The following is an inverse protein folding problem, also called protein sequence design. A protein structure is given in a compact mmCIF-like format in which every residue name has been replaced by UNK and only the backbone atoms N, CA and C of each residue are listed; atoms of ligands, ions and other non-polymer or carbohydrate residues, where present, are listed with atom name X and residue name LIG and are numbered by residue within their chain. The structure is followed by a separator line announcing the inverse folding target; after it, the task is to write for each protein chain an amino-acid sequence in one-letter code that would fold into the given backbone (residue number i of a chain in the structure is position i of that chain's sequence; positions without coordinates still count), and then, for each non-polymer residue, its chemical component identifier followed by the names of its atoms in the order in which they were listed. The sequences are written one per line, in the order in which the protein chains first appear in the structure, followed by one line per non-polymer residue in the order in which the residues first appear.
data_IF_473628703273
#
_entry.id   IF_473628703273
#
_cell.length_a   1.000
_cell.length_b   1.000
_cell.length_c   1.000
_cell.angle_alpha   90.00
_cell.angle_beta   90.00
_cell.angle_gamma   90.00
#
_symmetry.space_group_name_H-M   'P 1'
#
loop_
_entity.id
_entity.type
_entity.pdbx_description
1 polymer ?
#
# COMPACT_ATOMS: atom_id res chain seq x y z
N UNK A 1 20.95 7.63 16.73
CA UNK A 1 19.69 6.50 17.51
C UNK A 1 18.52 6.87 17.48
N UNK A 2 17.94 5.64 16.52
CA UNK A 2 16.46 5.70 15.83
C UNK A 2 15.71 5.28 17.57
N UNK A 3 14.50 6.43 18.14
CA UNK A 3 14.13 6.10 19.17
C UNK A 3 13.75 5.03 19.17
N UNK A 4 13.73 3.89 20.58
CA UNK A 4 13.38 2.79 20.38
C UNK A 4 11.69 3.16 21.19
N UNK A 5 10.67 2.47 20.35
CA UNK A 5 9.60 2.39 20.85
C UNK A 5 9.55 1.79 22.50
N UNK A 6 9.14 1.89 22.92
CA UNK A 6 8.43 1.57 24.43
C UNK A 6 8.12 0.39 24.46
N UNK A 7 8.49 -1.04 25.46
CA UNK A 7 8.62 -2.04 24.93
C UNK A 7 6.49 -3.01 24.80
N UNK A 8 6.12 -1.71 25.39
CA UNK A 8 4.47 -2.12 26.11
C UNK A 8 3.60 -1.60 25.08
N UNK A 9 4.00 -0.56 24.29
CA UNK A 9 3.15 -0.26 22.80
C UNK A 9 3.48 -0.64 21.49
N UNK A 10 4.24 -1.25 21.70
CA UNK A 10 4.44 -2.55 19.87
C UNK A 10 3.35 -3.48 20.22
N UNK A 11 2.61 -3.91 19.28
CA UNK A 11 1.34 -5.04 18.78
C UNK A 11 2.13 -6.04 19.14
N UNK A 12 3.30 -6.37 18.23
CA UNK A 12 3.87 -7.25 18.18
C UNK A 12 4.56 -8.24 19.63
N UNK A 13 4.58 -7.64 20.92
CA UNK A 13 5.12 -7.94 22.25
C UNK A 13 3.64 -8.37 23.00
N UNK A 14 2.47 -7.42 23.29
CA UNK A 14 0.99 -7.58 23.33
C UNK A 14 0.58 -8.73 22.68
N UNK A 15 0.64 -9.44 21.40
CA UNK A 15 0.11 -10.12 20.60
C UNK A 15 1.29 -11.01 19.67
N UNK A 16 2.01 -12.13 20.29
CA UNK A 16 3.29 -12.75 19.64
C UNK A 16 2.41 -13.09 18.41
N UNK A 17 3.57 -12.37 17.22
CA UNK A 17 2.84 -13.42 15.67
C UNK A 17 3.44 -14.90 16.31
N UNK A 18 2.47 -15.02 16.72
CA UNK A 18 2.17 -16.72 16.97
C UNK A 18 0.72 -17.29 16.46
N UNK A 19 0.50 -18.34 15.75
CA UNK A 19 -0.55 -18.85 15.17
C UNK A 19 -2.04 -18.49 16.05
N UNK A 20 -1.86 -18.24 16.73
CA UNK A 20 -3.59 -18.10 17.55
C UNK A 20 -3.30 -16.63 18.01
N UNK A 21 -2.74 -15.54 17.90
CA UNK A 21 -2.72 -14.20 18.69
C UNK A 21 -2.31 -13.30 17.11
N UNK A 22 -2.75 -13.79 15.72
CA UNK A 22 -2.03 -13.03 14.69
C UNK A 22 -3.19 -12.71 14.32
N UNK A 23 -4.75 -12.87 14.64
CA UNK A 23 -6.15 -12.37 14.00
C UNK A 23 -6.41 -11.23 15.30
N UNK A 24 -5.97 -11.36 16.38
CA UNK A 24 -5.87 -9.82 17.60
C UNK A 24 -5.23 -8.83 17.02
N UNK A 25 -4.17 -9.70 16.97
CA UNK A 25 -2.99 -8.20 15.93
C UNK A 25 -3.43 -7.71 15.09
N UNK A 26 -4.08 -8.23 13.83
CA UNK A 26 -4.90 -7.98 13.03
C UNK A 26 -5.82 -7.14 13.10
N UNK A 27 -6.82 -7.55 14.27
CA UNK A 27 -7.97 -6.43 14.66
C UNK A 27 -7.39 -5.21 15.13
N UNK A 28 -6.25 -5.83 15.59
CA UNK A 28 -5.43 -4.48 16.27
C UNK A 28 -5.43 -3.19 16.12
N UNK A 29 -4.59 -3.48 14.04
CA UNK A 29 -3.67 -3.22 13.52
C UNK A 29 -5.17 -2.83 12.28
N UNK A 30 -5.91 -2.89 12.16
CA UNK A 30 -7.27 -2.40 10.56
C UNK A 30 -8.01 -2.08 11.75
N UNK A 31 -8.69 -2.13 12.95
CA UNK A 31 -9.48 -0.82 13.68
C UNK A 31 -9.11 0.35 14.44
N UNK A 32 -7.31 0.10 15.31
CA UNK A 32 -7.44 1.36 15.74
C UNK A 32 -6.28 2.35 15.38
N UNK A 33 -6.83 3.01 14.20
CA UNK A 33 -6.30 3.93 13.79
C UNK A 33 -5.12 4.95 14.43
N UNK A 34 -4.52 5.50 14.13
CA UNK A 34 -3.30 6.73 14.99
C UNK A 34 -3.88 8.02 15.02
N UNK A 35 -3.86 8.60 16.13
CA UNK A 35 -4.74 9.78 16.74
C UNK A 35 -4.21 11.01 16.00
N UNK A 36 -5.02 11.93 15.93
CA UNK A 36 -4.50 12.94 14.84
C UNK A 36 -3.79 14.01 16.09
N UNK A 37 -3.10 14.85 15.88
CA UNK A 37 -2.37 15.50 16.90
C UNK A 37 -2.98 17.30 15.96
N UNK A 38 -3.28 17.90 17.37
CA UNK A 38 -3.86 19.46 16.61
C UNK A 38 -3.22 20.18 15.94
N UNK A 39 -3.84 21.02 14.63
CA UNK A 39 -2.92 21.53 14.01
C UNK A 39 -2.72 20.79 12.41
N UNK A 40 -3.17 19.71 11.98
CA UNK A 40 -3.89 18.87 11.05
C UNK A 40 -2.93 18.42 10.19
N UNK A 41 -1.66 19.31 9.91
CA UNK A 41 -0.48 19.27 9.29
C UNK A 41 -0.28 17.82 8.66
N UNK A 42 -0.27 16.64 9.27
CA UNK A 42 0.18 15.21 8.96
C UNK A 42 -0.38 14.22 8.78
N UNK A 43 -1.60 14.58 7.95
CA UNK A 43 -2.72 13.69 7.79
C UNK A 43 -1.92 12.49 6.49
N UNK A 44 -1.19 12.96 5.68
CA UNK A 44 -0.48 12.31 4.87
C UNK A 44 0.91 11.08 5.75
N UNK A 45 1.02 11.29 6.69
CA UNK A 45 1.54 10.44 7.59
C UNK A 45 0.72 9.39 8.11
N UNK A 46 -0.25 10.06 8.67
CA UNK A 46 -1.24 8.83 9.02
C UNK A 46 -2.65 8.84 7.85
N UNK A 47 -2.55 8.75 7.17
CA UNK A 47 -2.71 7.81 6.33
C UNK A 47 -1.84 6.71 5.89
N UNK A 48 -0.98 6.90 5.99
CA UNK A 48 -0.03 6.23 5.38
C UNK A 48 0.69 5.06 6.59
N UNK A 49 0.23 5.43 7.78
CA UNK A 49 0.52 4.62 9.01
C UNK A 49 -1.16 3.63 8.87
N UNK A 50 -1.88 4.08 8.55
CA UNK A 50 -3.00 3.62 8.27
C UNK A 50 -2.69 2.19 7.06
N UNK A 51 -2.40 2.60 6.45
CA UNK A 51 -2.30 2.31 4.70
C UNK A 51 -0.92 0.82 5.20
N UNK A 52 0.11 1.46 5.87
CA UNK A 52 1.17 -0.08 6.40
C UNK A 52 0.63 -1.24 7.01
N UNK A 53 -0.43 -0.51 8.10
CA UNK A 53 -1.68 -1.22 9.23
C UNK A 53 -2.11 -2.21 8.65
N UNK A 54 -2.50 -1.88 7.24
CA UNK A 54 -3.84 -2.36 6.68
C UNK A 54 -2.60 -3.94 5.52
N UNK A 55 -1.43 -3.10 5.46
CA UNK A 55 -0.45 -4.43 4.79
C UNK A 55 0.13 -5.62 5.59
N UNK A 56 0.01 -4.80 6.89
CA UNK A 56 0.67 -5.54 8.00
C UNK A 56 -0.41 -6.81 8.21
N UNK A 57 -1.56 -6.60 8.66
CA UNK A 57 -3.01 -7.39 8.50
C UNK A 57 -2.64 -8.25 7.73
N UNK A 58 -2.44 -8.05 6.50
CA UNK A 58 -2.62 -8.61 5.32
C UNK A 58 -1.75 -9.77 5.17
N UNK A 59 -0.04 -9.24 4.80
CA UNK A 59 0.56 -9.75 4.57
C UNK A 59 2.12 -10.06 5.90
N UNK A 60 1.91 -9.56 6.82
CA UNK A 60 3.18 -9.44 7.49
C UNK A 60 2.92 -10.70 8.83
N UNK A 61 1.61 -10.72 9.05
CA UNK A 61 1.61 -12.19 10.32
C UNK A 61 1.47 -13.46 9.92
N UNK A 62 2.03 -14.31 11.23
CA UNK A 62 1.96 -15.57 10.53
C UNK A 62 3.39 -15.94 10.45
N UNK A 63 3.76 -17.21 10.35
CA UNK A 63 5.71 -17.75 10.55
C UNK A 63 5.82 -17.77 9.27
N UNK A 64 5.04 -17.32 7.92
CA UNK A 64 5.40 -17.25 6.74
C UNK A 64 5.52 -15.56 6.46
N UNK A 65 4.97 -14.88 7.45
CA UNK A 65 4.91 -13.38 7.45
C UNK A 65 6.08 -12.70 7.05
N UNK A 66 5.91 -11.49 6.35
CA UNK A 66 7.24 -10.50 5.64
C UNK A 66 7.52 -10.15 6.83
N UNK A 67 6.68 -9.96 8.15
CA UNK A 67 7.58 -9.11 9.10
C UNK A 67 8.79 -10.52 9.91
N UNK A 68 8.66 -11.82 9.18
CA UNK A 68 9.76 -12.42 9.73
C UNK A 68 10.68 -12.34 8.75
N UNK A 69 10.72 -11.91 7.86
CA UNK A 69 11.81 -11.90 6.50
C UNK A 69 13.01 -10.64 7.16
N UNK A 70 14.30 -11.76 6.97
CA UNK A 70 15.71 -10.79 7.45
C UNK A 70 15.53 -9.36 7.14
N UNK A 71 15.28 -8.69 6.00
CA UNK A 71 14.97 -7.08 5.69
C UNK A 71 14.37 -6.39 6.28
N UNK A 72 13.34 -6.98 6.98
CA UNK A 72 12.34 -6.58 7.72
C UNK A 72 12.69 -4.83 8.90
N UNK A 73 13.39 -6.24 9.92
CA UNK A 73 14.08 -5.36 10.69
C UNK A 73 15.03 -4.47 10.76
N UNK A 74 16.29 -4.75 9.67
CA UNK A 74 17.04 -3.13 9.29
C UNK A 74 16.10 -2.50 8.74
N UNK A 75 15.08 -2.23 8.05
CA UNK A 75 14.08 -1.75 7.20
C UNK A 75 13.63 -0.67 8.60
N UNK A 76 12.86 -1.46 9.55
CA UNK A 76 12.35 -0.58 10.43
C UNK A 76 13.63 0.16 11.38
N UNK A 77 14.55 -0.07 11.48
CA UNK A 77 15.36 0.40 11.70
C UNK A 77 15.96 1.91 11.20
N UNK A 78 16.27 1.78 10.02
CA UNK A 78 16.39 2.75 8.75
C UNK A 78 14.94 4.18 8.71
N UNK A 79 13.79 3.13 8.72
CA UNK A 79 12.47 4.00 8.35
C UNK A 79 11.62 3.72 9.69
N UNK A 80 11.79 4.99 10.65
CA UNK A 80 10.87 4.87 11.81
C UNK A 80 9.52 4.88 11.27
N UNK A 81 8.77 5.33 9.94
CA UNK A 81 7.64 5.47 9.55
C UNK A 81 7.02 3.75 9.77
N UNK A 82 7.90 2.95 9.65
CA UNK A 82 7.69 1.46 10.09
C UNK A 82 7.38 0.87 11.06
N UNK A 83 8.16 1.10 12.02
CA UNK A 83 8.49 0.91 13.27
C UNK A 83 6.94 1.36 13.88
N UNK A 84 6.46 2.34 13.86
CA UNK A 84 5.83 3.41 14.01
C UNK A 84 4.01 2.82 13.85
N UNK A 85 3.90 1.80 12.51
CA UNK A 85 3.06 1.51 12.27
C UNK A 85 2.82 0.34 13.30
N UNK A 86 3.63 -0.56 13.84
CA UNK A 86 3.18 -1.40 15.15
C UNK A 86 2.68 -0.74 16.32
N UNK A 87 2.62 0.33 16.44
CA UNK A 87 2.39 1.20 17.61
C UNK A 87 1.02 0.73 17.96
N UNK A 88 0.79 0.69 19.13
CA UNK A 88 -0.31 0.55 19.79
C UNK A 88 -1.58 1.58 19.91
N UNK A 89 -2.20 2.25 19.10
CA UNK A 89 -3.57 3.12 19.95
C UNK A 89 -4.27 2.47 20.28
N UNK A 90 -4.26 2.96 21.15
CA UNK A 90 -5.26 2.56 22.69
C UNK A 90 -6.44 4.28 22.33
N UNK A 91 -7.62 3.90 23.21
CA UNK A 91 -8.69 4.43 23.56
C UNK A 91 -8.82 5.12 24.97
N UNK A 92 -7.74 4.47 25.94
CA UNK A 92 -7.77 5.05 27.20
C UNK A 92 -7.33 6.38 27.07
N UNK A 93 -7.26 7.31 27.95
CA UNK A 93 -6.43 8.64 28.07
C UNK A 93 -4.60 8.20 28.12
N UNK A 94 -4.47 7.54 28.66
CA UNK A 94 -2.64 7.08 28.85
C UNK A 94 -2.28 7.03 27.71
N UNK A 95 -2.87 5.64 27.12
CA UNK A 95 -2.95 5.09 25.90
C UNK A 95 -2.98 6.53 24.67
N UNK A 96 -3.72 6.67 24.71
CA UNK A 96 -3.28 8.44 23.70
C UNK A 96 -2.91 9.20 23.83
N UNK A 97 -2.30 9.71 25.17
CA UNK A 97 -0.87 10.65 25.51
C UNK A 97 0.14 9.49 25.18
N UNK A 98 0.43 8.74 25.37
CA UNK A 98 1.49 7.84 24.84
C UNK A 98 1.82 8.18 23.54
N UNK A 99 0.47 7.61 22.78
CA UNK A 99 0.73 7.03 21.13
C UNK A 99 0.74 8.79 20.66
N UNK A 100 0.41 9.98 21.54
CA UNK A 100 0.39 11.51 20.55
C UNK A 100 2.13 11.78 21.02
N UNK A 101 2.55 11.08 21.70
CA UNK A 101 4.44 11.65 22.52
C UNK A 101 5.24 10.69 21.15
N UNK A 102 4.82 9.37 21.33
CA UNK A 102 5.50 8.56 19.84
C UNK A 102 5.25 9.41 19.15
N UNK A 103 4.29 9.74 18.09
CA UNK A 103 3.81 10.59 17.35
C UNK A 103 5.21 11.73 17.02
N UNK A 104 5.08 12.39 17.92
CA UNK A 104 5.45 13.76 18.14
C UNK A 104 6.99 13.19 18.07
N UNK A 105 7.42 12.22 19.00
CA UNK A 105 8.78 11.60 18.46
C UNK A 105 9.01 11.20 17.17
N UNK A 106 8.53 10.36 16.78
CA UNK A 106 8.34 10.17 14.67
C UNK A 106 8.46 11.08 13.71
N UNK A 107 7.69 12.50 14.17
CA UNK A 107 7.67 13.17 12.99
C UNK A 107 9.42 14.15 13.74
N UNK A 108 9.79 14.32 14.67
CA UNK A 108 10.96 14.82 15.05
C UNK A 108 12.29 13.98 14.29
N UNK A 109 12.15 12.46 14.29
CA UNK A 109 13.10 11.94 13.36
C UNK A 109 12.83 11.87 12.22
N UNK A 110 11.86 11.89 11.67
CA UNK A 110 11.77 12.02 10.06
C UNK A 110 12.35 13.89 9.46
N UNK A 111 12.28 14.81 10.93
CA UNK A 111 12.63 16.00 10.32
C UNK A 111 14.23 16.15 10.37
N UNK A 112 14.67 15.21 11.41
CA UNK A 112 15.91 14.88 11.24
C UNK A 112 17.01 14.27 9.96
N UNK A 113 16.18 13.72 9.40
CA UNK A 113 16.04 12.96 8.20
C UNK A 113 16.09 14.03 6.66
N UNK A 114 15.13 15.35 7.49
CA UNK A 114 15.57 16.26 6.00
C UNK A 114 13.97 16.49 5.58
N UNK A 115 12.59 15.69 6.01
CA UNK A 115 11.71 15.80 6.39
C UNK A 115 11.06 17.47 7.20
N UNK A 116 9.86 18.14 6.54
CA UNK A 116 9.12 18.84 7.09
C UNK A 116 7.95 18.45 8.07
N UNK A 117 7.91 17.26 8.42
CA UNK A 117 6.91 16.94 9.17
C UNK A 117 5.03 16.85 8.41
N UNK A 118 5.50 18.03 7.03
CA UNK A 118 3.92 17.54 7.43
C UNK A 118 3.41 17.18 5.62
N UNK A 119 4.08 16.82 5.18
CA UNK A 119 4.37 15.36 4.05
C UNK A 119 2.54 15.23 3.54
N UNK A 120 2.31 15.52 2.55
CA UNK A 120 1.05 14.67 1.57
C UNK A 120 1.52 13.32 1.62
N UNK A 121 0.35 12.71 1.73
CA UNK A 121 0.85 10.92 1.76
C UNK A 121 1.52 10.82 0.28
N UNK A 122 1.53 11.01 -0.89
CA UNK A 122 1.85 10.71 -1.70
C UNK A 122 3.59 10.69 -1.87
N UNK A 123 4.16 12.74 -1.35
CA UNK A 123 5.45 13.04 -1.05
C UNK A 123 6.01 11.56 -0.15
N UNK A 124 5.21 11.43 0.64
CA UNK A 124 5.60 10.23 1.78
C UNK A 124 5.65 8.77 0.95
N UNK A 125 5.03 8.48 0.25
CA UNK A 125 4.78 7.40 -0.20
C UNK A 125 5.76 7.04 -1.44
N UNK A 126 5.88 7.65 -2.20
CA UNK A 126 6.87 8.23 -3.06
C UNK A 126 8.62 8.31 -2.75
N UNK A 127 8.53 8.45 -0.94
CA UNK A 127 9.78 9.08 -1.08
C UNK A 127 10.79 8.14 -1.00
N UNK A 128 12.43 8.39 -1.19
CA UNK A 128 13.48 7.53 -1.15
C UNK A 128 13.55 6.81 -0.13
N UNK A 129 13.46 6.82 1.24
CA UNK A 129 12.92 6.55 2.36
C UNK A 129 12.46 5.12 2.02
N UNK A 130 10.64 5.11 2.10
CA UNK A 130 10.05 4.08 1.30
C UNK A 130 10.20 3.66 0.25
N UNK A 131 10.85 4.35 -0.77
CA UNK A 131 11.26 3.33 -2.14
C UNK A 131 12.40 1.96 -1.68
N UNK A 132 13.69 2.73 -1.10
CA UNK A 132 14.25 1.79 -0.70
C UNK A 132 14.22 1.30 0.56
N UNK A 133 13.43 1.10 1.73
CA UNK A 133 13.31 0.82 2.30
C UNK A 133 12.13 -0.80 2.99
N UNK A 134 11.26 -0.42 2.11
CA UNK A 134 10.01 -0.97 2.01
C UNK A 134 9.48 -1.21 0.48
N UNK A 135 9.69 -0.91 -0.23
CA UNK A 135 8.96 -0.89 -1.99
C UNK A 135 9.82 -1.60 -2.68
N UNK A 136 11.11 -1.26 -2.34
CA UNK A 136 12.24 -1.71 -3.23
C UNK A 136 12.73 -3.56 -2.99
N UNK A 137 11.88 -3.87 -1.91
CA UNK A 137 12.16 -5.50 -1.02
C UNK A 137 11.76 -6.26 -2.55
N UNK A 138 12.48 -7.52 -1.65
CA UNK A 138 11.82 -8.35 -3.52
C UNK A 138 10.45 -9.17 -3.50
N UNK A 139 9.78 -8.91 -2.26
CA UNK A 139 8.61 -9.36 -1.82
C UNK A 139 7.52 -8.15 -2.32
N UNK A 140 7.77 -7.06 -2.52
CA UNK A 140 7.49 -5.72 -2.90
C UNK A 140 7.46 -5.35 -4.18
N UNK A 141 7.92 -5.33 -5.28
CA UNK A 141 8.44 -5.18 -6.85
C UNK A 141 7.68 -5.45 -7.29
N UNK A 142 7.07 -4.95 -8.34
CA UNK A 142 6.74 -5.24 -9.07
C UNK A 142 7.01 -6.39 -10.52
N UNK A 143 8.20 -6.05 -11.00
CA UNK A 143 9.06 -6.49 -11.52
C UNK A 143 10.26 -7.77 -11.57
N UNK A 144 10.29 -8.44 -12.02
CA UNK A 144 11.30 -9.83 -11.78
C UNK A 144 12.67 -8.85 -12.38
N UNK A 145 14.21 -9.25 -11.69
CA UNK A 145 14.84 -8.30 -11.87
C UNK A 145 15.31 -8.45 -13.65
N UNK A 146 15.64 -7.40 -14.18
CA UNK A 146 15.36 -7.03 -15.72
C UNK A 146 16.65 -7.48 -16.21
N UNK A 147 16.70 -8.18 -17.77
CA UNK A 147 17.38 -8.63 -18.30
C UNK A 147 17.83 -8.00 -19.79
N UNK A 148 18.90 -7.87 -20.12
CA UNK A 148 19.30 -7.34 -21.40
C UNK A 148 18.90 -8.47 -22.31
N UNK A 149 18.12 -8.53 -23.37
CA UNK A 149 17.41 -9.78 -24.49
C UNK A 149 18.17 -10.14 -25.35
N UNK A 150 19.50 -9.37 -25.65
CA UNK A 150 20.47 -10.08 -26.32
C UNK A 150 21.93 -10.67 -25.57
N UNK A 151 21.72 -10.51 -24.35
CA UNK A 151 22.97 -10.80 -23.46
C UNK A 151 22.56 -11.90 -22.61
N UNK A 152 21.09 -11.89 -22.42
CA UNK A 152 21.15 -12.03 -21.13
C UNK A 152 21.14 -12.13 -19.65
N UNK A 153 22.24 -10.69 -19.48
CA UNK A 153 22.67 -10.24 -18.67
C UNK A 153 21.90 -9.94 -17.80
N UNK A 154 21.98 -9.51 -16.41
CA UNK A 154 21.30 -9.09 -15.26
C UNK A 154 21.12 -7.88 -15.41
N UNK A 155 20.33 -6.89 -15.47
CA UNK A 155 20.84 -5.48 -15.48
C UNK A 155 20.44 -5.35 -14.00
N UNK A 156 21.92 -4.23 -13.57
CA UNK A 156 22.03 -3.70 -11.96
C UNK A 156 20.65 -2.56 -11.65
N UNK A 157 20.04 -2.80 -10.29
CA UNK A 157 18.68 -2.20 -9.94
C UNK A 157 19.08 -2.04 -8.62
N UNK A 158 18.89 -0.87 -8.28
CA UNK A 158 19.21 -0.44 -6.63
C UNK A 158 17.78 -0.80 -6.05
N UNK A 159 17.86 -1.31 -4.84
CA UNK A 159 16.42 -1.14 -4.13
C UNK A 159 15.34 -0.10 -4.30
N UNK A 160 16.10 1.57 -4.17
CA UNK A 160 15.44 2.65 -4.11
C UNK A 160 14.67 2.27 -6.13
N UNK A 161 15.54 2.23 -7.05
CA UNK A 161 14.99 2.27 -8.24
C UNK A 161 13.66 1.09 -8.55
N UNK A 162 14.10 -0.35 -8.33
CA UNK A 162 13.28 -1.16 -8.30
C UNK A 162 11.59 -0.73 -7.38
N UNK A 163 11.77 0.12 -6.15
CA UNK A 163 10.60 0.37 -4.88
C UNK A 163 9.85 1.47 -6.07
N UNK A 164 10.51 2.69 -6.54
CA UNK A 164 10.24 3.35 -7.25
C UNK A 164 9.10 3.21 -8.60
N UNK A 165 10.18 2.16 -9.55
CA UNK A 165 9.02 1.57 -10.70
C UNK A 165 8.36 0.88 -10.38
N UNK A 166 8.35 0.14 -9.25
CA UNK A 166 6.45 -0.26 -8.98
C UNK A 166 5.99 0.21 -8.15
N UNK A 167 5.50 1.70 -8.81
CA UNK A 167 4.28 2.35 -8.44
C UNK A 167 3.56 2.54 -10.12
N UNK A 168 2.46 1.44 -10.49
CA UNK A 168 1.91 1.79 -11.65
C UNK A 168 1.14 3.03 -11.66
N UNK A 169 1.44 3.68 -12.95
CA UNK A 169 0.18 5.08 -13.15
C UNK A 169 -0.87 4.66 -13.96
N UNK A 170 -2.06 4.97 -13.87
CA UNK A 170 -3.39 4.95 -14.61
C UNK A 170 -3.61 6.21 -14.62
N UNK A 171 -3.75 6.94 -16.03
CA UNK A 171 -4.20 8.23 -16.62
C UNK A 171 -5.27 8.05 -17.32
N UNK A 172 -6.76 8.80 -17.00
CA UNK A 172 -7.54 8.27 -18.02
C UNK A 172 -7.88 9.58 -19.02
N UNK A 173 -6.67 10.13 -19.16
CA UNK A 173 -6.49 11.38 -20.13
C UNK A 173 -6.36 11.12 -21.42
N UNK A 174 -6.25 9.82 -21.59
CA UNK A 174 -5.26 9.77 -23.41
C UNK A 174 -5.69 8.41 -23.08
N UNK A 175 -7.10 8.21 -23.78
CA UNK A 175 -7.52 7.31 -24.21
C UNK A 175 -7.69 6.43 -23.16
N UNK A 176 -9.37 5.39 -23.41
CA UNK A 176 -10.30 4.90 -21.77
C UNK A 176 -8.83 3.66 -21.66
N UNK A 177 -8.04 3.44 -20.90
CA UNK A 177 -7.10 2.70 -20.45
C UNK A 177 -7.35 2.49 -19.44
N UNK A 178 -8.27 0.94 -19.30
CA UNK A 178 -8.56 0.27 -18.12
C UNK A 178 -7.11 -0.04 -16.91
N UNK A 179 -7.28 0.01 -15.86
CA UNK A 179 -6.54 -0.71 -14.65
C UNK A 179 -6.11 -2.10 -14.86
N UNK A 180 -7.10 -3.23 -15.71
CA UNK A 180 -6.02 -4.07 -16.69
C UNK A 180 -5.52 -4.48 -17.30
N UNK A 181 -6.08 -3.02 -18.10
CA UNK A 181 -5.51 -3.40 -19.81
C UNK A 181 -3.78 -2.52 -19.62
N UNK A 182 -3.80 -1.42 -18.43
CA UNK A 182 -1.78 -1.27 -17.95
C UNK A 182 -1.19 -2.45 -17.64
N UNK A 183 -1.61 -3.53 -16.41
CA UNK A 183 -0.84 -4.37 -16.45
C UNK A 183 -0.79 -5.23 -17.43
N UNK A 184 -1.48 -5.47 -18.32
CA UNK A 184 -1.22 -6.21 -19.38
C UNK A 184 -0.34 -5.58 -20.08
N UNK A 185 -0.04 -4.04 -20.16
CA UNK A 185 1.37 -3.14 -21.59
C UNK A 185 2.45 -3.16 -20.30
N UNK A 186 2.66 -3.35 -19.35
CA UNK A 186 3.80 -3.15 -18.08
C UNK A 186 4.94 -4.62 -18.70
N UNK A 187 4.50 -5.76 -19.21
CA UNK A 187 5.51 -6.79 -18.95
C UNK A 187 5.79 -6.69 -20.78
N UNK A 188 7.23 -7.54 -21.22
CA UNK A 188 7.74 -7.80 -22.00
C UNK A 188 8.18 -7.01 -22.73
N UNK A 189 8.78 -7.06 -23.80
CA UNK A 189 10.21 -6.33 -24.41
C UNK A 189 10.07 -4.74 -24.61
N UNK A 190 10.97 -4.03 -24.28
CA UNK A 190 11.42 -2.34 -24.13
C UNK A 190 12.50 -2.05 -24.68
N UNK A 191 12.35 -1.23 -25.45
CA UNK A 191 13.54 -0.28 -25.79
C UNK A 191 14.15 1.04 -24.96
N UNK A 192 15.08 0.88 -24.34
CA UNK A 192 15.61 2.04 -23.32
C UNK A 192 16.84 2.15 -23.72
N UNK A 193 16.84 3.32 -24.80
CA UNK A 193 17.80 3.94 -25.46
C UNK A 193 18.43 2.72 -26.66
N UNK A 194 19.58 2.32 -26.58
CA UNK A 194 20.28 1.19 -27.05
C UNK A 194 19.86 -0.12 -26.82
N UNK A 195 19.14 -0.52 -25.38
CA UNK A 195 19.39 -1.42 -25.09
C UNK A 195 17.68 -2.07 -25.32
N UNK A 196 17.19 -3.18 -25.73
CA UNK A 196 16.37 -4.14 -25.12
C UNK A 196 16.43 -4.70 -24.60
N UNK A 197 15.28 -4.57 -23.52
CA UNK A 197 15.06 -5.18 -22.05
C UNK A 197 14.14 -5.87 -22.24
N UNK A 198 14.23 -7.08 -21.43
CA UNK A 198 12.64 -7.83 -20.96
C UNK A 198 12.55 -7.48 -19.45
N UNK A 199 11.08 -6.86 -19.09
CA UNK A 199 10.78 -6.75 -18.30
C UNK A 199 10.05 -7.83 -17.50
N UNK A 200 9.91 -8.88 -16.62
CA UNK A 200 8.92 -9.45 -16.27
C UNK A 200 7.81 -9.50 -15.22
N UNK A 201 6.78 -9.68 -14.70
CA UNK A 201 6.09 -9.60 -13.53
C UNK A 201 6.91 -10.37 -12.43
N UNK A 202 7.34 -9.39 -11.07
CA UNK A 202 7.58 -10.20 -9.98
C UNK A 202 6.36 -10.29 -9.23
N UNK A 203 5.26 -11.53 -8.51
CA UNK A 203 4.47 -11.53 -8.13
C UNK A 203 4.24 -11.10 -6.69
N UNK A 204 4.11 -9.71 -6.31
CA UNK A 204 4.69 -8.59 -5.38
C UNK A 204 3.44 -9.33 -4.04
N UNK A 205 3.53 -9.26 -3.28
CA UNK A 205 2.84 -9.18 -2.26
C UNK A 205 1.79 -8.14 -1.73
N UNK A 206 2.08 -6.55 -2.25
CA UNK A 206 1.07 -5.84 -2.81
C UNK A 206 1.51 -5.02 -3.97
N UNK A 207 0.89 -4.47 -4.64
CA UNK A 207 0.39 -3.87 -5.75
C UNK A 207 0.46 -2.18 -5.41
N UNK A 208 0.82 -1.06 -5.75
CA UNK A 208 0.61 0.29 -5.93
C UNK A 208 0.19 0.69 -7.41
N UNK A 209 -0.73 1.38 -7.14
CA UNK A 209 -1.31 2.21 -8.18
C UNK A 209 -1.26 3.39 -7.88
N UNK A 210 -1.50 4.59 -8.76
CA UNK A 210 -1.72 5.54 -8.21
C UNK A 210 -2.66 5.62 -9.98
N UNK A 211 -3.87 6.23 -9.38
CA UNK A 211 -5.26 6.71 -10.53
C UNK A 211 -5.32 7.76 -10.37
N UNK A 212 -5.37 8.65 -11.61
CA UNK A 212 -6.28 9.39 -12.15
C UNK A 212 -7.57 9.39 -12.39
N UNK A 213 -8.64 10.11 -12.34
CA UNK A 213 -9.76 9.33 -12.71
C UNK A 213 -10.10 10.61 -13.96
N UNK A 214 -11.03 9.95 -15.29
CA UNK A 214 -11.49 10.96 -15.91
C UNK A 214 -12.11 11.86 -15.50
N UNK A 215 -11.90 13.32 -16.67
CA UNK A 215 -12.54 14.25 -16.00
C UNK A 215 -14.07 14.59 -16.33
N UNK A 216 -14.69 13.40 -17.24
CA UNK A 216 -15.98 13.76 -17.16
C UNK A 216 -15.98 12.01 -16.31
N UNK A 217 -17.39 12.65 -15.79
CA UNK A 217 -17.78 11.48 -14.64
C UNK A 217 -18.51 10.27 -15.35
N UNK A 218 -18.85 10.43 -16.62
CA UNK A 218 -19.56 9.21 -17.17
C UNK A 218 -18.52 7.94 -18.06
N UNK A 219 -17.10 8.61 -17.80
CA UNK A 219 -16.23 7.77 -18.46
C UNK A 219 -15.20 6.64 -17.57
N UNK A 220 -16.40 7.41 -15.70
CA UNK A 220 -15.16 6.65 -14.54
C UNK A 220 -15.43 5.44 -14.80
N UNK A 221 -14.96 4.54 -14.30
CA UNK A 221 -15.32 2.86 -14.44
C UNK A 221 -15.74 2.86 -12.37
N UNK A 222 -17.08 2.04 -12.87
CA UNK A 222 -17.76 1.86 -11.56
C UNK A 222 -16.98 1.32 -10.20
N UNK A 223 -17.33 1.42 -9.14
CA UNK A 223 -16.34 0.85 -7.97
C UNK A 223 -15.72 -0.15 -8.30
N UNK A 224 -16.65 -1.36 -8.69
CA UNK A 224 -16.87 -2.68 -8.76
C UNK A 224 -15.71 -3.01 -10.02
N UNK A 225 -15.19 -2.31 -10.53
CA UNK A 225 -13.77 -2.69 -11.05
C UNK A 225 -12.47 -2.36 -10.97
N UNK A 226 -12.50 -1.71 -9.61
CA UNK A 226 -11.78 -1.39 -8.85
C UNK A 226 -11.01 -2.64 -7.84
N UNK A 227 -11.89 -3.74 -7.51
CA UNK A 227 -12.63 -4.29 -6.08
C UNK A 227 -11.17 -5.54 -6.57
N UNK A 228 -11.23 -5.84 -7.69
CA UNK A 228 -10.16 -7.28 -8.36
C UNK A 228 -9.32 -6.39 -9.55
N UNK A 229 -8.01 -7.16 -9.40
CA UNK A 229 -7.14 -7.32 -10.58
C UNK A 229 -6.63 -8.49 -10.87
N UNK A 230 -6.52 -9.14 -12.10
CA UNK A 230 -5.83 -9.76 -12.57
C UNK A 230 -4.14 -9.68 -12.87
N UNK A 231 -3.09 -9.72 -11.90
CA UNK A 231 -1.86 -9.74 -12.20
C UNK A 231 -1.14 -10.94 -13.03
N UNK A 232 -0.35 -10.93 -14.15
CA UNK A 232 -0.12 -12.10 -15.31
C UNK A 232 1.23 -12.52 -14.36
N UNK A 233 1.35 -13.88 -14.59
CA UNK A 233 2.32 -14.65 -14.28
C UNK A 233 2.92 -15.37 -15.25
N UNK A 234 4.00 -15.20 -15.38
CA UNK A 234 5.42 -15.76 -16.15
C UNK A 234 5.96 -16.90 -15.71
N UNK A 235 6.20 -17.75 -16.61
CA UNK A 235 6.59 -19.29 -16.65
C UNK A 235 8.02 -19.26 -17.76
N UNK A 236 9.63 -19.26 -17.50
CA UNK A 236 10.28 -19.31 -18.07
C UNK A 236 10.13 -21.37 -18.57
N UNK A 237 10.58 -21.16 -19.97
CA UNK A 237 10.85 -22.19 -20.71
C UNK A 237 11.64 -22.60 -21.79
N UNK A 238 12.87 -23.88 -21.35
CA UNK A 238 13.72 -23.93 -21.73
C UNK A 238 13.71 -24.81 -22.53
N UNK A 239 13.73 -23.98 -24.09
CA UNK A 239 13.50 -24.87 -25.18
C UNK A 239 15.04 -24.99 -26.01
N UNK A 240 15.42 -26.41 -26.33
CA UNK A 240 16.82 -26.31 -26.62
C UNK A 240 17.65 -25.45 -27.55
N UNK A 241 16.70 -24.59 -28.66
CA UNK A 241 17.15 -23.77 -29.26
C UNK A 241 16.81 -22.09 -29.66
N UNK A 242 15.87 -22.13 -28.21
CA UNK A 242 14.90 -20.45 -28.01
C UNK A 242 14.81 -20.53 -26.70
N UNK A 243 15.51 -20.11 -25.27
CA UNK A 243 14.15 -19.78 -24.11
C UNK A 243 13.68 -18.76 -24.14
N UNK A 244 12.31 -19.00 -24.18
CA UNK A 244 11.36 -17.63 -23.54
C UNK A 244 11.06 -17.45 -22.33
N UNK A 245 10.01 -16.57 -22.41
CA UNK A 245 9.02 -16.09 -21.08
C UNK A 245 7.87 -16.05 -21.41
N UNK A 246 6.71 -17.39 -20.86
CA UNK A 246 4.74 -17.24 -21.65
C UNK A 246 4.57 -16.71 -20.46
N UNK A 247 3.50 -16.31 -21.09
CA UNK A 247 1.92 -16.30 -19.63
C UNK A 247 1.63 -17.51 -19.28
N UNK A 248 1.78 -17.88 -17.76
CA UNK A 248 1.21 -19.09 -17.61
C UNK A 248 0.05 -19.21 -16.55
N UNK A 249 -1.06 -17.64 -16.41
CA UNK A 249 -1.49 -18.04 -15.79
C UNK A 249 -1.76 -16.15 -15.42
N UNK A 250 -2.59 -16.40 -14.35
CA UNK A 250 -2.79 -14.71 -13.48
C UNK A 250 -2.97 -15.27 -12.19
N UNK A 251 -3.01 -14.44 -11.44
CA UNK A 251 -3.07 -14.20 -10.25
C UNK A 251 -3.74 -13.22 -9.70
N UNK A 252 -5.10 -13.69 -8.49
CA UNK A 252 -5.75 -12.97 -8.50
C UNK A 252 -5.65 -11.75 -7.09
N UNK A 253 -5.99 -10.45 -7.68
CA UNK A 253 -5.29 -9.51 -5.86
C UNK A 253 -6.83 -8.39 -6.15
N UNK A 254 -6.77 -8.40 -4.84
CA UNK A 254 -8.15 -7.27 -4.42
C UNK A 254 -7.60 -6.04 -3.75
N UNK A 255 -8.63 -5.52 -3.66
CA UNK A 255 -8.42 -3.40 -3.46
C UNK A 255 -8.28 -3.68 -1.60
N UNK A 256 -7.05 -3.29 -0.73
CA UNK A 256 -7.00 -3.26 0.33
C UNK A 256 -7.37 -1.50 0.98
N UNK A 257 -6.90 -0.94 0.37
CA UNK A 257 -6.83 0.26 0.78
C UNK A 257 -6.70 1.56 -0.19
N UNK A 258 -7.50 2.61 -0.49
CA UNK A 258 -7.34 3.41 -1.06
C UNK A 258 -7.45 4.72 -0.09
N UNK A 259 -6.15 6.01 -0.58
CA UNK A 259 -5.66 6.66 -0.56
C UNK A 259 -6.21 8.02 -1.50
N UNK A 260 -7.11 8.80 -0.87
CA UNK A 260 -7.04 10.20 -1.99
C UNK A 260 -6.54 11.36 -1.34
N UNK A 261 -5.72 11.63 -2.29
CA UNK A 261 -4.87 12.45 -2.07
C UNK A 261 -5.46 14.20 -1.60
N UNK A 262 -4.72 14.93 -1.25
CA UNK A 262 -5.28 16.60 -1.10
C UNK A 262 -4.81 17.13 -2.23
N UNK A 263 -5.56 17.83 -2.45
CA UNK A 263 -5.84 18.98 -3.84
C UNK A 263 -4.81 19.85 -3.31
N UNK A 264 -4.88 20.62 -2.06
CA UNK A 264 -3.92 21.72 -1.89
C UNK A 264 -2.91 21.12 -0.62
N UNK A 265 -2.25 22.33 -0.62
CA UNK A 265 -0.88 21.54 0.23
C UNK A 265 -1.36 21.83 1.94
N UNK A 266 -2.29 22.72 2.03
CA UNK A 266 -3.43 23.18 3.06
C UNK A 266 -4.16 21.86 3.36
N UNK A 267 -4.92 21.17 2.38
CA UNK A 267 -5.70 20.04 2.28
C UNK A 267 -5.50 19.07 3.19
N UNK A 268 -6.36 18.15 3.01
CA UNK A 268 -5.93 16.67 3.93
C UNK A 268 -6.52 15.37 3.10
N UNK A 269 -5.11 14.65 3.09
CA UNK A 269 -4.96 13.15 2.49
C UNK A 269 -6.09 12.18 3.24
N UNK A 270 -7.13 11.61 2.64
CA UNK A 270 -8.09 10.92 3.44
C UNK A 270 -7.56 8.93 3.12
N UNK A 271 -8.30 8.35 3.59
CA UNK A 271 -7.73 6.95 3.25
C UNK A 271 -9.15 5.70 3.82
N UNK A 272 -9.49 5.12 2.92
CA UNK A 272 -10.37 4.05 2.84
C UNK A 272 -9.75 2.46 3.45
N UNK A 273 -10.30 1.49 3.87
CA UNK A 273 -9.52 0.09 4.23
C UNK A 273 -10.50 -0.59 3.60
N UNK A 274 -10.10 -1.79 3.24
CA UNK A 274 -11.02 -3.05 2.90
C UNK A 274 -10.30 -4.26 3.54
N UNK A 275 -11.34 -5.25 3.93
CA UNK A 275 -11.04 -6.76 4.56
C UNK A 275 -10.44 -7.14 3.26
N UNK A 276 -10.30 -8.57 3.48
CA UNK A 276 -9.97 -9.31 2.58
C UNK A 276 -11.01 -9.92 1.96
N UNK A 277 -12.23 -9.78 2.07
CA UNK A 277 -13.71 -9.73 1.64
C UNK A 277 -14.16 -8.96 0.64
N UNK A 278 -13.65 -7.76 0.81
CA UNK A 278 -13.71 -6.27 -0.16
C UNK A 278 -14.63 -5.67 0.64
N UNK A 279 -14.94 -5.98 2.18
CA UNK A 279 -16.00 -4.77 2.89
C UNK A 279 -14.88 -3.51 3.39
N UNK A 280 -15.23 -2.67 3.49
CA UNK A 280 -15.02 -1.68 4.42
C UNK A 280 -14.85 -1.84 5.56
N UNK A 281 -13.55 -1.64 5.92
CA UNK A 281 -13.54 -1.99 7.74
C UNK A 281 -13.73 -0.40 8.24
N UNK A 282 -14.47 -0.66 9.06
CA UNK A 282 -15.09 0.19 10.62
C UNK A 282 -13.84 0.50 11.35
N UNK A 283 -13.67 1.62 11.48
CA UNK A 283 -12.67 1.76 12.78
C UNK A 283 -13.33 1.46 13.90
N UNK A 284 -12.53 1.10 15.30
CA UNK A 284 -13.17 1.02 16.95
C UNK A 284 -13.64 2.58 17.18
N UNK A 285 -12.68 3.12 16.70
CA UNK A 285 -13.15 4.50 16.86
C UNK A 285 -12.91 5.76 15.47
N UNK A 286 -13.87 6.54 15.27
CA UNK A 286 -13.48 7.45 14.38
C UNK A 286 -12.41 8.65 14.38
N UNK A 287 -11.68 9.07 14.20
CA UNK A 287 -11.21 10.13 14.15
C UNK A 287 -11.49 10.68 12.87
N UNK A 288 -12.59 11.72 13.28
CA UNK A 288 -13.65 12.19 12.73
C UNK A 288 -13.35 12.99 11.39
N UNK A 289 -11.67 13.01 11.06
CA UNK A 289 -11.14 13.68 9.94
C UNK A 289 -10.35 13.15 9.01
N UNK A 290 -10.26 11.72 9.21
CA UNK A 290 -9.34 10.95 8.27
C UNK A 290 -10.64 10.11 7.39
N UNK A 291 -11.61 9.18 7.69
CA UNK A 291 -12.45 8.85 7.37
C UNK A 291 -13.87 9.21 7.98
N UNK A 292 -14.54 9.68 6.75
CA UNK A 292 -15.98 9.85 6.55
C UNK A 292 -16.73 9.55 5.52
N UNK A 293 -18.27 8.85 5.42
CA UNK A 293 -18.81 7.99 4.83
C UNK A 293 -19.56 9.18 3.46
N UNK A 294 -18.25 10.04 3.09
CA UNK A 294 -18.96 11.42 2.15
C UNK A 294 -17.81 11.29 0.77
N UNK A 295 -16.83 10.39 0.92
CA UNK A 295 -16.00 10.25 -0.09
C UNK A 295 -15.60 9.01 -0.84
N UNK A 296 -15.82 8.48 -2.11
CA UNK A 296 -16.09 7.00 -2.77
C UNK A 296 -14.68 7.55 -4.59
N UNK A 297 -14.74 6.32 -4.62
CA UNK A 297 -13.65 6.08 -5.84
C UNK A 297 -14.90 6.56 -7.18
N UNK A 298 -15.85 6.71 -7.03
CA UNK A 298 -17.05 6.82 -7.75
C UNK A 298 -17.33 8.33 -7.60
N UNK A 299 -16.67 9.62 -6.84
CA UNK A 299 -17.39 10.85 -6.67
C UNK A 299 -16.83 11.08 -7.84
N UNK A 300 -17.56 12.68 -8.00
CA UNK A 300 -17.94 13.53 -9.36
C UNK A 300 -16.05 14.86 -9.22
N UNK A 301 -15.68 14.51 -7.95
CA UNK A 301 -14.68 15.73 -7.96
C UNK A 301 -13.67 14.78 -8.38
N UNK A 302 -12.61 15.25 -9.15
CA UNK A 302 -11.49 14.35 -9.86
C UNK A 302 -9.96 14.75 -9.11
N UNK A 303 -10.39 14.29 -8.35
CA UNK A 303 -8.84 13.84 -6.77
C UNK A 303 -7.81 12.58 -7.64
N UNK A 304 -6.87 12.75 -7.10
CA UNK A 304 -5.71 11.54 -7.45
C UNK A 304 -5.60 10.85 -6.14
N UNK A 305 -5.66 9.77 -6.56
CA UNK A 305 -5.60 8.33 -5.60
C UNK A 305 -4.46 7.50 -5.64
N UNK A 306 -4.16 7.04 -4.68
CA UNK A 306 -3.01 5.77 -4.80
C UNK A 306 -3.85 4.39 -4.04
N UNK A 307 -4.32 3.50 -4.66
CA UNK A 307 -4.66 1.92 -4.51
C UNK A 307 -3.54 1.08 -4.52
N UNK A 308 -4.06 0.60 -3.34
CA UNK A 308 -3.35 -0.77 -2.70
C UNK A 308 -4.28 -2.20 -2.91
N UNK A 309 -3.25 -2.79 -3.72
CA UNK A 309 -4.18 -3.98 -3.95
C UNK A 309 -2.98 -5.45 -2.97
N UNK A 310 -3.54 -6.20 -2.15
CA UNK A 310 -3.24 -7.18 -1.48
C UNK A 310 -3.52 -8.41 -2.57
N UNK A 311 -2.35 -9.40 -2.59
CA UNK A 311 -2.65 -10.72 -3.35
C UNK A 311 -3.58 -11.41 -2.43
N UNK A 312 -4.84 -11.69 -3.24
CA UNK A 312 -5.61 -12.64 -2.79
C UNK A 312 -5.59 -14.26 -2.62
N UNK A 313 -5.76 -14.42 -1.25
CA UNK A 313 -5.80 -15.63 -0.11
C UNK A 313 -6.56 -16.89 -1.20
N UNK A 314 -5.93 -18.13 -1.27
CA UNK A 314 -6.73 -19.13 -2.09
C UNK A 314 -8.22 -19.57 -1.50
N UNK A 315 -8.02 -19.25 0.01
CA UNK A 315 -9.51 -19.80 0.87
C UNK A 315 -10.27 -18.20 0.74
N UNK A 316 -10.07 -17.42 0.30
CA UNK A 316 -11.05 -16.05 0.13
C UNK A 316 -12.01 -16.45 -0.43
N UNK A 317 -13.07 -15.65 0.33
CA UNK A 317 -14.72 -16.40 -0.51
C UNK A 317 -14.91 -14.89 -1.95
N UNK A 318 -15.62 -15.71 -2.41
CA UNK A 318 -15.79 -14.49 -3.79
C UNK A 318 -16.11 -13.51 -3.39
N UNK A 319 -15.82 -12.06 -4.14
CA UNK A 319 -15.90 -11.16 -3.50
C UNK A 319 -17.80 -10.51 -3.64
N UNK A 320 -18.50 -10.57 -2.69
CA UNK A 320 -20.08 -9.66 -2.51
C UNK A 320 -20.43 -8.54 -3.51
N UNK A 321 -20.93 -8.29 -4.17
CA UNK A 321 -20.76 -6.96 -5.10
C UNK A 321 -21.70 -6.19 -4.07
N UNK A 322 -20.83 -5.32 -2.86
CA UNK A 322 -20.89 -4.34 -2.07
C UNK A 322 -20.59 -2.81 -2.90
N UNK A 323 -21.69 -2.18 -2.67
CA UNK A 323 -20.77 -0.36 -2.72
C UNK A 323 -19.87 -0.03 -1.88
N UNK A 324 -19.19 0.57 -2.29
CA UNK A 324 -18.02 1.25 -1.64
C UNK A 324 -18.48 2.10 -0.31
N UNK A 325 -20.11 2.81 -0.35
CA UNK A 325 -20.76 3.20 0.51
C UNK A 325 -22.13 2.60 0.56
N UNK A 326 -21.37 1.93 2.23
CA UNK A 326 -23.46 1.48 2.74
C UNK A 326 -24.28 2.51 2.96
N UNK A 327 -24.67 3.89 2.18
CA UNK A 327 -25.58 4.16 2.38
C UNK A 327 -26.90 4.09 3.33
N UNK A 328 -26.80 2.93 4.31
CA UNK A 328 -28.05 2.53 5.09
C UNK A 328 -27.44 3.00 6.40
N UNK A 329 -25.95 3.32 6.76
CA UNK A 329 -25.55 3.01 8.32
C UNK A 329 -25.94 4.60 8.33
N UNK A 330 -26.00 5.58 7.66
CA UNK A 330 -26.17 6.90 7.80
C UNK A 330 -27.49 7.63 8.67
N UNK A 331 -27.91 6.70 9.10
CA UNK A 331 -29.34 7.06 9.54
C UNK A 331 -29.41 6.36 11.20
N UNK A 332 -28.12 7.03 11.97
CA UNK A 332 -28.24 6.72 13.66
C UNK A 332 -27.84 7.98 14.18
N UNK A 333 -28.48 9.16 13.66
CA UNK A 333 -28.38 10.55 14.79
C UNK A 333 -29.24 10.26 16.27
#
# INVERSE_FOLDING_TARGET
PTPKMDSDDDIRKRFPISSYSDERAAIALETRPPLRLTGGGNSGLDCLIIVLRRIYSHSMLGPNGLATKEWFSPAESENPILAHAWHMFGKGKEEKERALEAKVVLIRSLQDMGMIGMESFCELDRSTLMARTFWGQDEMVLFSPRFDVRTLELLPCTKQEKGEKSLVKVYHQIGVQTLQGRFEELFGDYTEGDQCIMSLPARPEIIRVEYRPAEDPNDRPPFHSFRLVDFPAWTFHDTNDDPYFAMAGRVPYTLIAVVRHRDEPTGKDSVRTYSANGANIVPEYEPREYTPGKWSLEDAEPHTYTLFYGRSHPNMLPLPPLPELDNRVVNFD
#
